data_IF_731879558419
#
_entry.id   IF_731879558419
#
_cell.length_a   1.000
_cell.length_b   1.000
_cell.length_c   1.000
_cell.angle_alpha   90.00
_cell.angle_beta   90.00
_cell.angle_gamma   90.00
#
_symmetry.space_group_name_H-M   'P 1'
#
loop_
_entity.id
_entity.type
_entity.pdbx_description
1 polymer ?
#
# COMPACT_ATOMS: atom_id res chain seq x y z
N UNK A 1 -0.42 0.34 22.37
CA UNK A 1 -1.21 -0.36 21.05
C UNK A 1 0.40 -1.08 20.93
N UNK A 2 0.01 -2.26 20.42
CA UNK A 2 1.06 -3.32 20.25
C UNK A 2 1.76 -2.90 18.60
N UNK A 3 3.13 -3.01 18.74
CA UNK A 3 3.98 -2.49 17.17
C UNK A 3 3.64 -3.62 16.38
N UNK A 4 3.21 -3.80 15.34
CA UNK A 4 2.77 -4.58 13.98
C UNK A 4 4.50 -5.50 13.48
N UNK A 5 5.28 -4.09 13.87
CA UNK A 5 6.43 -4.92 13.46
C UNK A 5 7.54 -6.08 14.03
N UNK A 6 6.72 -6.19 15.12
CA UNK A 6 7.20 -6.89 15.65
C UNK A 6 6.77 -8.61 15.69
N UNK A 7 7.11 -9.43 14.66
CA UNK A 7 6.32 -10.86 14.76
C UNK A 7 5.31 -11.92 15.80
N UNK A 8 5.75 -11.34 17.04
CA UNK A 8 5.30 -12.03 17.89
C UNK A 8 3.49 -11.41 18.46
N UNK A 9 3.84 -9.85 17.76
CA UNK A 9 2.22 -8.90 18.13
C UNK A 9 1.79 -9.41 16.94
N UNK A 10 2.12 -9.49 15.48
CA UNK A 10 0.87 -9.90 14.76
C UNK A 10 0.67 -11.29 14.92
N UNK A 11 1.43 -12.42 15.48
CA UNK A 11 0.84 -13.84 15.57
C UNK A 11 -0.61 -13.62 16.48
N UNK A 12 -0.27 -12.56 17.46
CA UNK A 12 -1.37 -12.52 18.51
C UNK A 12 -2.02 -11.66 17.68
N UNK A 13 -2.03 -10.73 17.23
CA UNK A 13 -3.24 -10.18 16.40
C UNK A 13 -4.12 -11.38 15.54
N UNK A 14 -3.68 -11.74 14.73
CA UNK A 14 -3.70 -13.06 14.00
C UNK A 14 -4.92 -14.28 15.18
N UNK A 15 -4.25 -14.50 15.84
CA UNK A 15 -4.66 -15.74 16.61
C UNK A 15 -6.35 -15.03 17.77
N UNK A 16 -6.08 -13.83 17.95
CA UNK A 16 -6.76 -13.32 18.25
C UNK A 16 -8.25 -12.94 17.26
N UNK A 17 -8.49 -13.03 16.40
CA UNK A 17 -9.45 -12.60 15.35
C UNK A 17 -9.55 -14.02 14.64
N UNK A 18 -8.90 -15.14 15.05
CA UNK A 18 -9.02 -16.77 14.34
C UNK A 18 -9.10 -16.40 12.88
N UNK A 19 -7.73 -15.48 12.02
CA UNK A 19 -7.80 -15.07 10.56
C UNK A 19 -7.01 -16.01 10.23
N UNK A 20 -7.55 -16.45 9.07
CA UNK A 20 -7.37 -17.54 8.05
C UNK A 20 -7.10 -16.84 7.09
N UNK A 21 -5.51 -17.11 6.23
CA UNK A 21 -4.79 -16.60 5.01
C UNK A 21 -5.67 -16.65 3.91
N UNK A 22 -5.62 -15.87 3.23
CA UNK A 22 -6.49 -15.85 1.92
C UNK A 22 -5.53 -15.44 1.03
N UNK A 23 -5.22 -16.70 -0.03
CA UNK A 23 -4.03 -16.24 -1.17
C UNK A 23 -3.91 -15.69 -1.99
N UNK A 24 -5.48 -15.23 -2.80
CA UNK A 24 -6.06 -14.86 -3.38
C UNK A 24 -6.05 -13.31 -3.61
N UNK A 25 -5.70 -12.57 -2.27
CA UNK A 25 -5.77 -11.45 -2.26
C UNK A 25 -3.94 -10.95 -1.64
N UNK A 26 -3.27 -12.38 -1.82
CA UNK A 26 -1.59 -12.13 -1.62
C UNK A 26 -1.19 -11.39 -0.30
N UNK A 27 -1.91 -12.23 1.03
CA UNK A 27 -1.59 -11.86 2.25
C UNK A 27 -0.82 -12.41 2.76
N UNK A 28 0.09 -11.24 3.77
CA UNK A 28 1.30 -12.03 4.08
C UNK A 28 1.72 -10.65 5.15
N UNK A 29 1.32 -11.52 6.34
CA UNK A 29 1.43 -10.18 7.13
C UNK A 29 2.45 -10.04 8.43
N UNK A 30 3.84 -11.51 8.01
CA UNK A 30 5.05 -10.79 8.51
C UNK A 30 5.89 -10.40 7.96
N UNK A 31 6.23 -9.09 8.16
CA UNK A 31 7.36 -7.91 7.82
C UNK A 31 8.21 -8.03 8.22
N UNK A 32 9.76 -8.05 7.91
CA UNK A 32 10.97 -7.43 8.73
C UNK A 32 10.66 -5.68 8.79
N UNK A 33 11.05 -5.31 9.88
CA UNK A 33 10.71 -3.75 10.44
C UNK A 33 12.11 -2.95 9.50
N UNK A 34 12.90 -3.64 9.25
CA UNK A 34 13.86 -2.69 8.14
C UNK A 34 13.60 -2.72 6.95
N UNK A 35 12.84 -3.86 6.28
CA UNK A 35 12.09 -3.30 5.09
C UNK A 35 10.69 -2.52 4.97
N UNK A 36 10.02 -2.42 6.28
CA UNK A 36 8.99 -1.07 6.27
C UNK A 36 9.73 0.09 6.52
N UNK A 37 11.02 0.03 7.28
CA UNK A 37 11.62 1.52 7.41
C UNK A 37 11.80 1.95 5.95
N UNK A 38 12.73 1.21 5.54
CA UNK A 38 13.00 1.82 3.80
C UNK A 38 11.92 1.97 2.99
N UNK A 39 10.76 1.35 3.15
CA UNK A 39 9.59 1.46 1.86
C UNK A 39 8.87 3.06 2.56
N UNK A 40 8.96 2.83 3.83
CA UNK A 40 8.78 4.83 4.27
C UNK A 40 9.36 5.22 3.98
N UNK A 41 10.97 5.42 3.82
CA UNK A 41 11.91 6.28 3.50
C UNK A 41 11.80 6.31 2.12
N UNK A 42 11.68 5.59 0.98
CA UNK A 42 11.19 5.49 -0.24
C UNK A 42 10.39 6.67 -0.98
N UNK A 43 9.82 5.99 0.11
CA UNK A 43 8.12 7.50 0.31
C UNK A 43 8.35 8.78 -0.15
N UNK A 44 9.46 8.93 0.45
CA UNK A 44 9.58 10.44 1.58
C UNK A 44 8.62 11.19 2.46
N UNK A 45 7.96 9.92 2.85
CA UNK A 45 6.38 10.51 3.47
C UNK A 45 6.80 11.84 4.34
N UNK A 46 6.16 12.99 4.52
CA UNK A 46 6.35 13.72 5.68
C UNK A 46 4.64 13.99 6.14
N UNK A 47 4.70 14.79 7.64
CA UNK A 47 3.57 15.70 8.20
C UNK A 47 2.50 16.48 7.17
N UNK A 48 3.07 16.22 5.36
CA UNK A 48 2.54 17.36 4.60
C UNK A 48 1.28 16.19 3.66
N UNK A 49 1.85 15.16 4.11
CA UNK A 49 1.30 14.31 2.55
C UNK A 49 0.23 13.95 3.16
N UNK A 50 -0.89 13.51 2.39
CA UNK A 50 -1.78 12.41 2.33
C UNK A 50 -1.53 11.14 1.38
N UNK A 51 -1.36 9.66 2.16
CA UNK A 51 -0.80 8.65 1.41
C UNK A 51 -2.31 7.88 1.55
N UNK A 52 -2.04 7.26 -0.02
CA UNK A 52 -3.03 5.87 0.28
C UNK A 52 -2.47 4.98 -0.05
N UNK A 53 -2.59 3.91 1.17
CA UNK A 53 -2.16 2.52 0.61
C UNK A 53 -3.19 1.74 0.24
N UNK A 54 -2.10 1.07 -0.41
CA UNK A 54 -3.22 -0.26 -0.81
C UNK A 54 -3.30 -1.67 -0.09
N UNK A 55 -4.30 -2.12 0.11
CA UNK A 55 -3.91 -3.69 0.62
C UNK A 55 -3.47 -3.58 2.03
N UNK A 56 -3.68 -2.51 3.41
CA UNK A 56 -2.83 -2.42 4.40
C UNK A 56 -2.72 -4.00 5.08
N UNK A 57 -3.99 -5.24 5.24
CA UNK A 57 -3.46 -6.30 5.31
C UNK A 57 -4.08 -5.92 6.84
N UNK A 58 -3.37 -6.33 7.84
CA UNK A 58 -3.72 -6.01 9.43
C UNK A 58 -3.17 -4.62 9.83
N UNK A 59 -2.78 -3.75 8.79
CA UNK A 59 -1.97 -2.69 9.53
C UNK A 59 -0.61 -2.54 9.71
N UNK A 60 -0.08 -3.33 9.62
CA UNK A 60 1.61 -3.00 9.55
C UNK A 60 2.62 -2.36 9.41
N UNK A 61 2.24 -1.70 7.89
CA UNK A 61 2.81 -0.79 7.06
C UNK A 61 2.14 0.41 7.82
N UNK A 62 1.22 0.32 7.91
CA UNK A 62 -0.08 1.39 8.10
C UNK A 62 0.47 2.32 9.51
N UNK A 63 0.25 1.59 10.50
CA UNK A 63 1.62 2.14 11.90
C UNK A 63 2.61 3.02 11.50
N UNK A 64 3.45 2.43 10.42
CA UNK A 64 4.53 3.31 10.03
C UNK A 64 4.31 4.38 9.27
N UNK A 65 3.32 4.27 8.17
CA UNK A 65 3.34 5.67 7.52
C UNK A 65 2.25 6.60 8.50
N UNK A 66 1.28 6.24 9.37
CA UNK A 66 0.63 7.02 10.44
C UNK A 66 1.56 7.91 10.99
N UNK A 67 2.59 7.40 11.37
CA UNK A 67 3.42 8.01 12.76
C UNK A 67 4.45 8.57 11.49
N UNK A 68 4.10 9.14 10.32
CA UNK A 68 5.00 10.05 9.78
C UNK A 68 4.15 10.97 8.83
N UNK A 69 2.86 10.60 8.31
CA UNK A 69 2.00 11.05 7.67
C UNK A 69 1.07 12.58 8.23
N UNK A 70 0.93 13.24 7.46
CA UNK A 70 -0.42 14.22 8.21
C UNK A 70 -1.76 13.16 8.15
N UNK A 71 -1.60 12.06 6.84
CA UNK A 71 -3.03 11.11 7.09
C UNK A 71 -3.21 10.52 5.82
N UNK A 72 -3.27 8.88 6.19
CA UNK A 72 -3.24 8.20 5.65
C UNK A 72 -4.97 7.12 5.38
N UNK A 73 -4.82 6.71 4.29
CA UNK A 73 -6.59 6.28 3.47
C UNK A 73 -5.46 5.38 3.44
N UNK A 74 -6.31 3.92 3.83
CA UNK A 74 -5.65 2.39 3.88
C UNK A 74 -7.18 1.74 2.97
N UNK A 75 -6.96 1.38 1.91
CA UNK A 75 -8.04 0.82 1.12
C UNK A 75 -8.03 -0.56 1.43
N UNK A 76 -8.61 -1.35 1.88
CA UNK A 76 -8.41 -3.07 1.72
C UNK A 76 -9.83 -3.58 1.12
N UNK A 77 -9.57 -4.84 0.27
CA UNK A 77 -10.43 -5.14 -0.47
C UNK A 77 -11.22 -6.94 0.25
N UNK A 78 -10.01 -7.19 1.24
CA UNK A 78 -10.71 -8.39 2.28
C UNK A 78 -11.71 -7.64 3.78
N UNK A 79 -13.02 -7.85 3.49
CA UNK A 79 -13.71 -7.73 4.54
C UNK A 79 -13.48 -8.26 6.00
N UNK A 80 -13.18 -9.32 5.77
CA UNK A 80 -12.93 -9.99 6.85
C UNK A 80 -11.40 -8.97 7.46
N UNK A 81 -10.29 -8.45 7.43
CA UNK A 81 -9.66 -7.38 7.77
C UNK A 81 -10.10 -6.55 8.07
N UNK A 82 -11.22 -5.61 8.04
CA UNK A 82 -11.89 -4.34 9.23
C UNK A 82 -11.58 -4.16 10.04
N UNK A 83 -12.14 -5.13 10.56
CA UNK A 83 -12.46 -5.19 12.13
C UNK A 83 -10.89 -5.50 13.05
N UNK A 84 -10.22 -6.06 12.95
CA UNK A 84 -8.47 -6.24 12.49
C UNK A 84 -7.94 -4.75 12.56
N UNK A 85 -7.90 -3.92 11.42
CA UNK A 85 -7.48 -2.80 11.29
C UNK A 85 -7.85 -1.82 12.21
N UNK A 86 -9.70 -1.50 12.62
CA UNK A 86 -9.99 -0.76 13.33
C UNK A 86 -9.34 -0.98 14.57
N UNK A 87 -8.94 -2.24 15.29
CA UNK A 87 -8.11 -2.76 16.51
C UNK A 87 -6.82 -1.94 15.80
N UNK A 88 -5.78 -2.32 15.71
CA UNK A 88 -4.54 -2.15 15.59
C UNK A 88 -4.02 -0.69 15.05
N UNK A 89 -4.87 -0.07 14.41
CA UNK A 89 -5.05 1.48 14.19
C UNK A 89 -5.62 2.39 15.02
N UNK A 90 -6.43 2.04 15.69
CA UNK A 90 -7.29 2.58 17.23
C UNK A 90 -6.99 3.69 17.65
N UNK A 91 -4.89 3.22 17.62
CA UNK A 91 -4.50 4.58 18.71
C UNK A 91 -3.92 5.75 17.67
N UNK A 92 -3.98 5.72 16.20
CA UNK A 92 -3.95 6.48 15.11
C UNK A 92 -5.28 7.86 14.93
N UNK A 93 -5.51 8.87 15.24
CA UNK A 93 -6.38 9.27 14.58
C UNK A 93 -6.22 10.31 13.16
N UNK A 94 -5.19 9.82 12.78
CA UNK A 94 -4.64 10.45 11.01
C UNK A 94 -5.19 9.00 10.26
N UNK A 95 -5.75 8.51 10.60
CA UNK A 95 -6.08 7.08 9.57
C UNK A 95 -7.45 7.28 9.43
N UNK A 96 -7.59 7.05 8.04
CA UNK A 96 -9.03 6.58 7.62
C UNK A 96 -8.97 5.19 7.14
N UNK A 97 -9.93 4.08 7.09
CA UNK A 97 -9.62 2.60 6.57
C UNK A 97 -10.89 2.51 5.31
N UNK A 98 -10.85 2.30 4.06
CA UNK A 98 -11.89 2.24 3.32
C UNK A 98 -12.08 0.33 3.06
N UNK A 99 -13.10 -0.20 3.16
CA UNK A 99 -13.31 -1.92 2.42
C UNK A 99 -13.41 -0.98 1.11
N UNK A 100 -13.08 -1.41 0.30
CA UNK A 100 -13.31 -1.21 -1.46
C UNK A 100 -11.95 -1.92 -2.15
N UNK A 101 -12.45 -1.92 -3.83
CA UNK A 101 -11.34 -2.75 -4.68
C UNK A 101 -10.39 -1.10 -5.06
N UNK A 102 -9.23 -0.92 -4.80
CA UNK A 102 -8.38 0.51 -5.38
C UNK A 102 -9.15 0.54 -6.76
N UNK A 103 -9.29 -0.40 -7.55
CA UNK A 103 -9.23 0.19 -8.81
C UNK A 103 -10.70 0.56 -9.52
N UNK A 104 -11.66 0.87 -8.37
CA UNK A 104 -12.89 1.50 -7.89
C UNK A 104 -13.24 2.59 -7.00
N UNK A 105 -12.21 2.92 -6.46
CA UNK A 105 -11.48 4.32 -6.06
C UNK A 105 -11.39 5.45 -6.49
N UNK A 106 -12.51 6.22 -7.10
CA UNK A 106 -12.33 7.93 -7.38
C UNK A 106 -11.34 8.45 -6.38
N UNK A 107 -9.96 8.67 -7.36
CA UNK A 107 -8.49 8.90 -6.54
C UNK A 107 -8.86 10.73 -6.30
N UNK A 108 -9.37 10.96 -7.94
CA UNK A 108 -9.86 12.36 -7.86
C UNK A 108 -10.30 12.86 -6.79
N UNK A 109 -11.72 12.08 -6.53
CA UNK A 109 -12.34 12.71 -5.39
C UNK A 109 -11.67 12.68 -4.11
N UNK A 110 -11.28 11.08 -3.98
CA UNK A 110 -10.48 11.21 -2.74
C UNK A 110 -9.40 12.44 -2.18
N UNK A 111 -8.46 12.74 -3.40
CA UNK A 111 -7.18 14.01 -3.79
C UNK A 111 -8.27 15.46 -3.03
N UNK A 112 -9.34 15.60 -3.75
CA UNK A 112 -10.24 16.87 -3.20
C UNK A 112 -10.80 16.65 -2.00
N UNK A 113 -11.19 15.59 -1.47
CA UNK A 113 -12.08 15.54 -0.30
C UNK A 113 -11.20 15.34 0.88
N UNK A 114 -9.49 14.59 0.77
CA UNK A 114 -8.83 14.20 1.75
C UNK A 114 -7.84 15.20 1.57
N UNK A 115 -6.88 15.88 0.68
CA UNK A 115 -5.94 16.40 0.67
C UNK A 115 -6.12 18.22 -0.08
N UNK A 116 -7.49 18.85 -0.44
CA UNK A 116 -7.43 19.98 -1.12
C UNK A 116 -6.99 20.12 -2.33
N UNK A 117 -7.48 18.39 -3.13
CA UNK A 117 -7.01 18.78 -4.78
C UNK A 117 -6.03 18.60 -5.32
N UNK A 118 -4.33 18.58 -3.95
CA UNK A 118 -3.05 18.13 -3.79
C UNK A 118 -3.06 16.85 -4.17
N UNK A 119 -1.67 16.41 -5.34
CA UNK A 119 -1.32 14.93 -5.43
C UNK A 119 -1.01 14.51 -4.10
N UNK A 120 -1.78 12.72 -4.39
CA UNK A 120 -1.49 11.78 -3.25
C UNK A 120 -0.33 11.24 -3.25
N UNK A 121 0.24 10.66 -2.64
CA UNK A 121 1.41 8.94 -2.44
C UNK A 121 0.38 7.81 -2.36
N UNK A 122 1.17 7.62 -3.24
CA UNK A 122 0.34 5.75 -2.79
C UNK A 122 1.58 5.03 -2.10
N UNK A 123 1.35 4.04 -1.69
CA UNK A 123 2.18 2.99 -1.01
C UNK A 123 1.49 1.67 -1.45
N UNK A 124 2.31 0.82 -1.39
CA UNK A 124 1.58 -0.44 -1.78
C UNK A 124 2.57 -1.47 -1.77
N UNK A 125 2.62 -2.55 -0.79
CA UNK A 125 3.41 -4.04 -0.18
C UNK A 125 2.52 -5.13 -0.57
N UNK A 126 2.21 -5.38 -1.55
CA UNK A 126 1.70 -6.62 -2.04
C UNK A 126 2.38 -7.74 -3.23
N UNK A 127 1.68 -8.89 -3.66
CA UNK A 127 2.72 -9.84 -4.10
C UNK A 127 2.57 -9.20 -5.59
N UNK A 128 3.49 -9.38 -6.23
CA UNK A 128 3.77 -8.73 -7.93
C UNK A 128 3.03 -8.52 -8.77
N UNK A 129 2.05 -10.35 -8.63
CA UNK A 129 0.73 -10.26 -9.35
C UNK A 129 -0.67 -9.63 -9.50
N UNK A 130 -0.79 -8.59 -7.90
CA UNK A 130 -1.66 -7.53 -7.87
C UNK A 130 -1.20 -6.53 -7.95
N UNK A 131 0.06 -6.41 -7.55
CA UNK A 131 0.76 -4.84 -7.63
C UNK A 131 0.54 -4.15 -9.30
N UNK A 132 0.91 -5.29 -10.26
CA UNK A 132 0.70 -4.95 -11.38
C UNK A 132 -0.30 -4.13 -11.97
N UNK A 133 -1.34 -5.01 -11.95
CA UNK A 133 -2.66 -4.98 -12.10
C UNK A 133 -2.87 -3.54 -11.94
N UNK A 134 -2.65 -3.27 -11.02
CA UNK A 134 -3.46 -1.80 -9.88
C UNK A 134 -2.57 -0.44 -10.31
N UNK A 135 -1.10 -1.02 -10.80
CA UNK A 135 -0.21 0.30 -10.93
C UNK A 135 -0.69 0.50 -12.29
N UNK A 136 -0.83 -0.20 -13.42
CA UNK A 136 -1.45 -0.06 -14.41
C UNK A 136 -2.50 0.34 -14.79
N UNK A 137 -3.37 0.44 -13.92
CA UNK A 137 -4.75 1.07 -13.74
C UNK A 137 -4.39 2.52 -13.21
N UNK A 138 -3.55 2.61 -12.16
CA UNK A 138 -3.58 3.80 -11.81
C UNK A 138 -2.78 5.11 -12.72
N UNK A 139 -1.50 4.61 -13.92
CA UNK A 139 -1.45 4.97 -14.75
C UNK A 139 -2.36 5.49 -15.83
N UNK A 140 -3.21 4.55 -16.12
CA UNK A 140 -4.40 4.71 -17.00
C UNK A 140 -5.58 5.75 -16.26
N UNK A 141 -5.70 5.76 -15.09
CA UNK A 141 -6.66 6.39 -14.72
C UNK A 141 -5.92 7.99 -14.69
N UNK A 142 -5.01 8.37 -14.72
CA UNK A 142 -4.50 10.26 -15.10
C UNK A 142 -5.02 10.88 -13.87
N UNK A 143 -4.80 9.81 -12.00
CA UNK A 143 -4.78 10.70 -11.14
C UNK A 143 -3.96 11.52 -10.97
N UNK A 144 -3.86 12.46 -10.00
CA UNK A 144 -3.10 13.38 -9.23
C UNK A 144 -2.48 12.64 -8.22
N UNK A 145 -1.51 12.05 -8.32
CA UNK A 145 -0.39 10.74 -7.69
C UNK A 145 1.31 11.81 -7.78
N UNK A 146 1.68 11.84 -6.71
CA UNK A 146 2.98 12.70 -6.14
C UNK A 146 4.03 11.64 -6.76
N UNK A 147 3.44 10.61 -6.41
CA UNK A 147 4.62 9.28 -6.41
C UNK A 147 3.37 8.19 -6.06
N UNK A 148 4.26 7.14 -6.53
CA UNK A 148 3.40 5.59 -6.34
C UNK A 148 5.19 4.58 -5.51
N UNK A 149 4.94 4.17 -4.31
CA UNK A 149 6.37 3.36 -3.92
C UNK A 149 5.32 1.95 -4.10
N UNK A 150 6.17 1.22 -4.55
CA UNK A 150 5.49 -0.45 -4.17
C UNK A 150 6.98 -1.47 -4.02
N UNK A 151 6.56 -2.61 -3.21
CA UNK A 151 7.82 -2.92 -3.24
C UNK A 151 7.58 -4.26 -4.11
N UNK A 152 8.54 -4.73 -5.35
CA UNK A 152 8.67 -5.55 -6.23
C UNK A 152 9.32 -6.55 -6.09
N UNK A 153 9.52 -7.94 -6.41
CA UNK A 153 10.12 -8.93 -6.87
C UNK A 153 11.68 -8.04 -7.69
N UNK A 154 12.97 -8.78 -7.63
CA UNK A 154 14.02 -7.88 -8.41
C UNK A 154 13.44 -7.62 -9.92
N UNK A 155 13.45 -9.03 -10.65
CA UNK A 155 12.88 -9.46 -12.06
C UNK A 155 11.82 -8.45 -12.17
N UNK A 156 10.68 -8.26 -11.64
CA UNK A 156 9.48 -7.04 -11.95
C UNK A 156 10.33 -5.88 -11.73
N UNK A 157 11.00 -5.24 -11.03
CA UNK A 157 11.64 -4.39 -10.96
C UNK A 157 12.68 -3.96 -12.27
N UNK A 158 13.26 -4.69 -12.91
CA UNK A 158 14.22 -5.11 -13.97
C UNK A 158 13.43 -4.64 -15.29
N UNK A 159 12.55 -5.13 -15.00
CA UNK A 159 10.93 -5.33 -15.90
C UNK A 159 10.92 -4.17 -16.05
N UNK A 160 10.41 -3.35 -14.72
CA UNK A 160 10.23 -1.66 -15.05
C UNK A 160 11.14 -0.95 -15.78
N UNK A 161 12.40 -1.24 -15.65
CA UNK A 161 13.41 -0.16 -16.04
C UNK A 161 14.23 -0.28 -17.10
N UNK A 162 14.03 -2.01 -17.91
CA UNK A 162 14.44 -2.10 -19.41
C UNK A 162 14.11 -1.29 -20.37
N UNK A 163 15.32 -0.88 -20.68
CA UNK A 163 15.10 -0.57 -22.18
C UNK A 163 14.64 -1.51 -23.32
N UNK A 164 14.66 -1.22 -24.62
CA UNK A 164 14.75 -1.85 -25.90
C UNK A 164 15.92 -2.48 -25.94
N UNK A 165 15.55 -3.16 -26.38
CA UNK A 165 16.83 -4.95 -27.17
C UNK A 165 17.29 -5.37 -25.40
N UNK A 166 16.93 -5.50 -24.61
CA UNK A 166 16.70 -6.15 -23.51
C UNK A 166 15.69 -7.40 -23.39
N UNK A 167 16.45 -8.40 -22.81
CA UNK A 167 15.09 -9.52 -22.76
C UNK A 167 14.64 -9.18 -21.66
N UNK A 168 14.53 -8.14 -20.91
CA UNK A 168 13.17 -7.86 -19.88
C UNK A 168 12.73 -6.54 -20.14
N UNK A 169 12.41 -6.28 -21.14
CA UNK A 169 11.78 -5.56 -22.02
C UNK A 169 10.44 -6.02 -22.33
N UNK A 170 9.51 -5.24 -22.19
CA UNK A 170 8.12 -5.50 -22.83
C UNK A 170 7.10 -4.84 -22.29
N UNK A 171 5.97 -5.21 -22.23
CA UNK A 171 4.56 -3.99 -21.93
C UNK A 171 4.93 -3.61 -20.32
N UNK A 172 5.17 -3.78 -19.81
CA UNK A 172 5.43 -3.08 -18.45
C UNK A 172 6.48 -2.45 -18.51
N UNK A 173 7.42 -2.74 -18.75
CA UNK A 173 8.64 -1.39 -19.63
C UNK A 173 7.94 -0.01 -19.69
N UNK A 174 7.63 -0.19 -20.73
CA UNK A 174 6.54 0.53 -21.60
C UNK A 174 5.59 1.41 -20.71
N UNK A 175 4.60 0.91 -20.05
CA UNK A 175 3.88 1.33 -19.45
C UNK A 175 4.39 2.44 -18.32
N UNK A 176 5.47 1.46 -17.58
CA UNK A 176 5.82 2.72 -16.21
C UNK A 176 6.63 3.54 -17.18
N UNK A 177 7.65 3.79 -18.34
CA UNK A 177 7.98 5.00 -18.75
C UNK A 177 7.37 5.70 -19.95
N UNK A 178 6.59 5.71 -20.12
CA UNK A 178 5.54 6.49 -20.74
C UNK A 178 4.58 6.53 -20.63
#
# INVERSE_FOLDING_TARGET
MATLGIPSNTIAILQKYNFTFQKKFGQNFLIDPHVLEKIVDAAGVTKEDCVVEIGPGIGTLTQYLAERAGRVVAVEIDRALIPILQDTLSAYDNVEIINEDILKVDLNRLAEEKNQGRPVKVVANLPYYITTPIVMGLFESHVPLSSITIMVQKEVADRMQAGPGSKDYGALSLAVQY
#
